data_IF_645504144298
#
_entry.id   IF_645504144298
#
_cell.length_a   1.000
_cell.length_b   1.000
_cell.length_c   1.000
_cell.angle_alpha   90.00
_cell.angle_beta   90.00
_cell.angle_gamma   90.00
#
_symmetry.space_group_name_H-M   'P 1'
#
loop_
_entity.id
_entity.type
_entity.pdbx_description
1 polymer ?
#
# COMPACT_ATOMS: atom_id res chain seq x y z
N UNK A 1 -38.02 -6.64 20.46
CA UNK A 1 -37.38 -6.37 19.09
C UNK A 1 -36.87 -5.20 18.57
N UNK A 2 -37.19 -4.09 19.05
CA UNK A 2 -36.64 -2.61 18.07
C UNK A 2 -35.46 -2.52 19.04
N UNK A 3 -34.97 -2.85 20.04
CA UNK A 3 -34.19 -2.28 20.93
C UNK A 3 -32.83 -2.81 20.07
N UNK A 4 -33.05 -4.26 19.74
CA UNK A 4 -31.82 -5.16 19.04
C UNK A 4 -31.91 -4.37 17.78
N UNK A 5 -32.45 -4.42 17.07
CA UNK A 5 -32.48 -3.70 15.86
C UNK A 5 -31.49 -2.30 16.09
N UNK A 6 -31.62 -1.15 17.29
CA UNK A 6 -30.96 -0.15 17.10
C UNK A 6 -29.96 -0.27 17.59
N UNK A 7 -29.33 -0.96 18.75
CA UNK A 7 -28.13 -1.97 18.77
C UNK A 7 -27.32 -1.93 17.96
N UNK A 8 -28.18 -3.13 17.34
CA UNK A 8 -27.00 -3.28 15.78
C UNK A 8 -26.51 -2.51 15.16
N UNK A 9 -27.36 -1.48 14.89
CA UNK A 9 -27.35 -0.01 13.67
C UNK A 9 -26.20 0.81 14.13
N UNK A 10 -26.06 0.97 15.90
CA UNK A 10 -25.05 1.83 16.15
C UNK A 10 -23.78 0.94 16.36
N UNK A 11 -23.85 -0.51 16.38
CA UNK A 11 -22.77 -1.17 16.31
C UNK A 11 -21.71 -0.97 14.82
N UNK A 12 -22.94 -1.49 14.19
CA UNK A 12 -22.34 -1.40 12.53
C UNK A 12 -21.68 -0.23 12.18
N UNK A 13 -21.94 1.25 12.45
CA UNK A 13 -21.89 2.75 12.23
C UNK A 13 -20.56 2.88 12.73
N UNK A 14 -20.39 2.51 14.31
CA UNK A 14 -19.23 2.80 15.31
C UNK A 14 -18.04 1.87 14.34
N UNK A 15 -18.20 0.50 14.11
CA UNK A 15 -17.67 -0.37 13.50
C UNK A 15 -16.70 0.13 12.47
N UNK A 16 -17.69 0.97 11.15
CA UNK A 16 -16.97 1.73 9.98
C UNK A 16 -16.37 3.02 10.26
N UNK A 17 -16.82 3.47 11.11
CA UNK A 17 -16.14 4.73 11.34
C UNK A 17 -15.00 4.29 12.03
N UNK A 18 -14.70 3.58 13.11
CA UNK A 18 -13.41 3.02 13.44
C UNK A 18 -12.39 2.79 12.58
N UNK A 19 -13.07 1.72 11.67
CA UNK A 19 -12.34 1.52 10.08
C UNK A 19 -11.87 2.42 9.63
N UNK A 20 -12.69 3.59 9.10
CA UNK A 20 -12.78 4.45 8.37
C UNK A 20 -11.06 5.52 8.81
N UNK A 21 -11.18 5.66 10.01
CA UNK A 21 -10.40 6.47 10.86
C UNK A 21 -8.81 5.77 11.10
N UNK A 22 -8.91 4.60 10.98
CA UNK A 22 -7.65 3.38 11.24
C UNK A 22 -6.94 4.03 9.57
N UNK A 23 -7.95 3.54 8.77
CA UNK A 23 -7.16 3.76 7.43
C UNK A 23 -6.87 5.39 7.04
N UNK A 24 -7.64 6.28 7.74
CA UNK A 24 -6.88 7.56 7.40
C UNK A 24 -5.53 8.08 8.59
N UNK A 25 -5.61 6.80 9.73
CA UNK A 25 -4.14 7.18 10.08
C UNK A 25 -3.16 7.08 9.56
N UNK A 26 -3.17 5.10 9.01
CA UNK A 26 -2.34 4.82 8.59
C UNK A 26 -1.73 5.37 6.80
N UNK A 27 -2.92 5.96 6.26
CA UNK A 27 -2.58 6.73 5.05
C UNK A 27 -1.82 7.83 5.47
N UNK A 28 -1.94 8.72 6.24
CA UNK A 28 -1.66 9.94 6.80
C UNK A 28 -0.41 9.68 7.41
N UNK A 29 0.02 8.46 7.87
CA UNK A 29 1.22 8.14 8.52
C UNK A 29 2.35 8.05 7.23
N UNK A 30 2.06 7.17 6.39
CA UNK A 30 2.42 6.93 5.22
C UNK A 30 2.45 7.67 3.56
N UNK A 31 2.02 8.73 3.89
CA UNK A 31 1.82 9.47 2.37
C UNK A 31 1.74 10.88 2.69
N UNK A 32 2.53 11.57 1.35
CA UNK A 32 2.59 12.95 1.90
C UNK A 32 1.15 13.70 2.03
N UNK A 33 0.76 14.51 2.89
CA UNK A 33 -0.28 15.34 3.09
C UNK A 33 -0.98 16.60 1.62
N UNK A 34 0.48 17.09 0.53
CA UNK A 34 -0.13 17.57 -0.48
C UNK A 34 -1.09 16.54 -1.03
N UNK A 35 -0.84 15.58 -1.28
CA UNK A 35 -1.78 14.46 -1.96
C UNK A 35 -3.25 14.99 -1.16
N UNK A 36 -3.30 15.38 -0.41
CA UNK A 36 -4.75 15.68 -0.32
C UNK A 36 -5.38 16.83 -0.65
N UNK A 37 -4.16 17.89 -0.94
CA UNK A 37 -4.78 19.25 -1.75
C UNK A 37 -5.26 18.87 -3.08
N UNK A 38 -5.35 18.36 -3.60
CA UNK A 38 -5.65 17.46 -5.18
C UNK A 38 -6.37 16.61 -5.03
N UNK A 39 -6.87 15.92 -3.75
CA UNK A 39 -8.09 15.15 -4.10
C UNK A 39 -9.55 16.16 -3.68
N UNK A 40 -9.24 16.64 -2.71
CA UNK A 40 -10.17 17.63 -2.17
C UNK A 40 -10.76 18.50 -2.87
N UNK A 41 -10.71 19.12 -4.22
CA UNK A 41 -11.41 19.41 -5.09
C UNK A 41 -11.96 18.57 -6.09
N UNK A 42 -11.52 17.47 -6.26
CA UNK A 42 -12.10 15.89 -7.12
C UNK A 42 -13.55 15.63 -6.63
N UNK A 43 -12.91 15.78 -4.88
CA UNK A 43 -14.30 14.80 -4.40
C UNK A 43 -15.67 16.07 -4.18
N UNK A 44 -15.58 17.51 -3.57
CA UNK A 44 -16.15 17.85 -4.65
C UNK A 44 -16.96 18.01 -5.58
N UNK A 45 -16.27 17.88 -6.87
CA UNK A 45 -16.38 17.91 -7.91
C UNK A 45 -17.32 16.62 -8.31
N UNK A 46 -17.09 15.51 -7.43
CA UNK A 46 -18.11 14.22 -7.93
C UNK A 46 -19.16 14.17 -6.62
N UNK A 47 -18.94 15.00 -6.26
CA UNK A 47 -20.53 15.21 -5.02
C UNK A 47 -21.41 16.22 -5.69
N UNK A 48 -20.50 17.02 -6.21
CA UNK A 48 -21.86 17.99 -7.10
C UNK A 48 -21.95 17.99 -8.40
N UNK A 49 -21.51 17.31 -9.01
CA UNK A 49 -22.06 16.14 -10.09
C UNK A 49 -23.32 15.09 -9.41
N UNK A 50 -23.09 14.30 -8.16
CA UNK A 50 -23.91 13.14 -8.12
C UNK A 50 -25.19 13.59 -7.58
N UNK A 51 -24.96 15.03 -7.07
CA UNK A 51 -26.14 15.65 -6.48
C UNK A 51 -27.17 16.31 -7.54
N UNK A 52 -26.79 15.94 -8.63
CA UNK A 52 -27.39 16.91 -9.90
C UNK A 52 -27.18 18.30 -9.46
N UNK A 53 -25.63 18.76 -9.32
CA UNK A 53 -25.89 20.35 -9.19
C UNK A 53 -26.33 21.00 -8.03
N UNK A 54 -27.05 20.27 -7.40
CA UNK A 54 -27.65 20.74 -5.95
C UNK A 54 -27.04 20.92 -4.94
N UNK A 55 -26.40 21.74 -4.22
CA UNK A 55 -25.70 21.63 -3.18
C UNK A 55 -26.61 22.06 -1.46
N UNK A 56 -26.86 21.13 -1.04
CA UNK A 56 -27.84 21.23 0.36
C UNK A 56 -26.79 21.13 1.56
N UNK A 57 -26.44 22.04 2.48
CA UNK A 57 -25.82 21.84 3.60
C UNK A 57 -26.53 21.03 4.32
N UNK A 58 -26.16 19.88 4.61
CA UNK A 58 -26.83 18.41 5.85
C UNK A 58 -25.68 17.74 5.97
N UNK A 59 -26.30 17.59 7.54
CA UNK A 59 -25.04 16.46 7.79
C UNK A 59 -24.78 15.02 7.21
N UNK A 60 -25.24 14.82 6.06
CA UNK A 60 -25.54 13.88 5.31
C UNK A 60 -24.61 13.79 4.29
N UNK A 61 -24.24 15.38 3.71
CA UNK A 61 -23.61 15.89 2.61
C UNK A 61 -22.07 15.57 3.14
N UNK A 62 -21.68 15.90 4.81
CA UNK A 62 -20.31 16.06 4.91
C UNK A 62 -20.00 14.76 4.91
N UNK A 63 -20.83 13.70 5.32
CA UNK A 63 -20.54 12.22 5.35
C UNK A 63 -19.97 11.70 4.37
N UNK A 64 -20.89 12.31 3.02
CA UNK A 64 -20.86 11.81 2.06
C UNK A 64 -19.54 12.36 0.90
N UNK A 65 -19.21 13.29 1.78
CA UNK A 65 -17.64 14.29 0.93
C UNK A 65 -16.60 13.80 2.02
N UNK A 66 -16.96 13.17 2.66
CA UNK A 66 -15.69 12.68 3.69
C UNK A 66 -15.37 11.47 3.25
N UNK A 67 -16.82 10.66 2.84
CA UNK A 67 -15.93 9.33 2.13
C UNK A 67 -15.95 8.91 1.07
N UNK A 68 -16.29 10.10 -0.31
CA UNK A 68 -15.85 10.62 -1.38
C UNK A 68 -14.13 10.70 -1.35
N UNK A 69 -13.83 11.54 -0.42
CA UNK A 69 -12.60 12.04 -0.53
C UNK A 69 -11.14 11.32 0.04
N UNK A 70 -12.20 9.94 1.38
CA UNK A 70 -11.04 9.19 1.53
C UNK A 70 -11.11 8.38 0.50
N UNK A 71 -12.22 7.86 -0.37
CA UNK A 71 -12.27 6.91 -1.55
C UNK A 71 -11.30 7.66 -2.43
N UNK A 72 -11.16 8.71 -3.09
CA UNK A 72 -11.08 9.51 -4.32
C UNK A 72 -8.92 9.50 -3.83
N UNK A 73 -9.04 10.07 -2.53
CA UNK A 73 -7.56 9.73 -2.07
C UNK A 73 -6.58 8.44 -2.40
N UNK A 74 -7.36 7.43 -1.89
CA UNK A 74 -6.85 6.65 -1.87
C UNK A 74 -6.38 5.54 -2.72
N UNK A 75 -7.29 6.07 -4.06
CA UNK A 75 -7.41 5.50 -5.54
C UNK A 75 -5.91 6.65 -6.20
N UNK A 76 -5.86 7.17 -5.87
CA UNK A 76 -5.23 9.11 -6.23
C UNK A 76 -3.47 8.08 -5.61
N UNK A 77 -3.48 7.47 -4.37
CA UNK A 77 -2.52 6.80 -3.55
C UNK A 77 -2.02 5.32 -4.25
N UNK A 78 -3.23 4.44 -4.73
CA UNK A 78 -2.32 3.80 -5.43
C UNK A 78 -1.97 3.93 -6.71
N UNK A 79 -2.62 4.81 -7.67
CA UNK A 79 -1.99 5.30 -8.24
C UNK A 79 -1.07 5.67 -9.37
N UNK A 80 -0.52 6.85 -7.97
CA UNK A 80 0.72 7.46 -7.77
C UNK A 80 1.93 6.03 -7.40
N UNK A 81 1.28 5.31 -6.39
CA UNK A 81 2.51 4.28 -6.02
C UNK A 81 3.14 3.53 -7.13
N UNK A 82 2.12 2.74 -7.93
CA UNK A 82 1.86 1.95 -8.58
C UNK A 82 2.40 2.32 -10.23
N UNK A 83 2.88 4.02 -10.55
CA UNK A 83 3.00 4.42 -11.53
C UNK A 83 4.40 5.74 -11.12
N UNK A 84 5.46 5.16 -11.33
CA UNK A 84 6.41 5.91 -11.34
C UNK A 84 6.73 7.27 -12.05
N UNK A 85 6.57 6.67 -13.64
CA UNK A 85 6.15 8.18 -14.31
C UNK A 85 4.67 9.10 -13.68
N UNK A 86 4.11 8.96 -13.26
CA UNK A 86 2.91 9.84 -12.67
C UNK A 86 3.72 10.36 -11.73
N UNK A 87 4.90 9.88 -10.67
CA UNK A 87 5.37 10.71 -9.26
C UNK A 87 6.41 11.23 -10.30
N UNK A 88 7.00 11.19 -11.63
CA UNK A 88 7.97 12.04 -11.82
C UNK A 88 7.54 13.19 -12.49
N UNK A 89 6.04 13.10 -13.29
CA UNK A 89 5.47 14.10 -13.64
C UNK A 89 4.59 15.19 -12.72
N UNK A 90 4.02 14.58 -11.07
CA UNK A 90 3.80 15.35 -10.40
C UNK A 90 5.12 16.38 -9.70
N UNK A 91 6.40 15.89 -9.42
CA UNK A 91 7.16 16.58 -9.17
C UNK A 91 7.83 17.41 -9.94
N UNK A 92 7.91 17.49 -11.00
CA UNK A 92 8.26 18.34 -12.74
C UNK A 92 6.78 19.35 -12.27
N UNK A 93 5.53 19.36 -12.03
CA UNK A 93 4.28 20.38 -11.88
C UNK A 93 4.59 21.02 -10.60
N UNK A 94 4.98 20.28 -9.49
CA UNK A 94 5.52 20.86 -8.59
C UNK A 94 6.48 21.86 -8.46
N UNK A 95 7.69 20.98 -8.98
CA UNK A 95 8.80 21.96 -8.80
C UNK A 95 9.48 22.55 -10.40
N UNK A 96 9.02 23.73 -10.45
CA UNK A 96 9.13 24.07 -12.11
C UNK A 96 10.33 24.64 -12.20
N UNK A 97 11.63 24.79 -11.20
CA UNK A 97 12.59 25.17 -11.36
C UNK A 97 13.95 23.93 -11.42
N UNK A 98 13.03 22.57 -11.36
CA UNK A 98 14.05 21.48 -11.89
C UNK A 98 14.05 21.25 -13.08
N UNK A 99 14.82 20.91 -14.21
CA UNK A 99 14.98 20.52 -15.36
C UNK A 99 15.66 19.31 -15.12
N UNK A 100 15.34 18.60 -16.50
CA UNK A 100 15.82 17.69 -16.80
C UNK A 100 17.37 17.34 -17.00
N UNK A 101 18.42 16.74 -16.51
CA UNK A 101 20.08 16.82 -16.82
C UNK A 101 20.40 15.36 -17.19
N UNK A 102 21.43 15.19 -18.29
CA UNK A 102 21.95 14.22 -18.19
C UNK A 102 22.97 13.99 -17.07
N UNK A 103 23.49 12.54 -16.52
CA UNK A 103 24.08 12.67 -15.08
C UNK A 103 25.14 11.46 -15.81
N UNK A 104 26.40 11.61 -15.19
CA UNK A 104 27.45 10.70 -14.81
C UNK A 104 26.95 9.63 -13.95
N UNK A 105 27.31 8.27 -13.55
CA UNK A 105 26.80 7.72 -13.05
C UNK A 105 28.19 6.92 -12.18
N UNK A 106 28.58 7.19 -11.11
CA UNK A 106 30.05 6.86 -10.46
C UNK A 106 30.11 5.54 -9.73
N UNK A 107 28.92 5.13 -9.15
CA UNK A 107 28.74 4.20 -8.23
C UNK A 107 27.27 3.30 -7.79
N UNK A 108 27.29 2.65 -7.52
CA UNK A 108 25.82 1.75 -7.74
C UNK A 108 26.12 0.58 -6.49
N UNK A 109 25.78 1.31 -5.24
CA UNK A 109 26.04 -0.03 -4.23
C UNK A 109 23.80 -0.58 -3.87
N UNK A 110 23.87 -1.53 -3.88
CA UNK A 110 22.76 -2.55 -3.55
C UNK A 110 23.19 -2.89 -1.52
N UNK A 111 22.16 -2.30 -0.89
CA UNK A 111 21.51 -2.09 0.65
C UNK A 111 20.31 -3.04 0.64
N UNK A 112 20.14 -3.38 1.91
CA UNK A 112 19.06 -4.22 2.28
C UNK A 112 19.01 -3.78 3.73
N UNK A 113 17.36 -3.44 3.70
CA UNK A 113 16.43 -2.71 5.03
C UNK A 113 16.01 -3.75 5.77
N UNK A 114 16.23 -4.40 6.92
CA UNK A 114 15.69 -5.51 7.30
C UNK A 114 14.81 -4.79 8.52
N UNK A 115 13.17 -5.26 8.18
CA UNK A 115 12.24 -4.64 8.90
C UNK A 115 12.09 -5.51 9.86
N UNK A 116 11.39 -5.32 10.70
CA UNK A 116 10.67 -5.92 11.90
C UNK A 116 10.37 -7.78 11.16
N UNK A 117 10.88 -8.91 11.06
CA UNK A 117 10.23 -9.85 10.80
C UNK A 117 10.07 -10.07 8.87
N UNK A 118 11.78 -10.81 8.75
CA UNK A 118 11.94 -11.34 7.31
C UNK A 118 11.48 -10.56 6.08
N UNK A 119 10.49 -9.55 5.68
CA UNK A 119 10.26 -9.10 4.47
C UNK A 119 10.87 -7.44 4.58
N UNK A 120 11.68 -7.98 4.21
CA UNK A 120 12.84 -7.07 4.02
C UNK A 120 12.51 -6.27 1.99
N UNK A 121 12.91 -4.86 2.23
CA UNK A 121 13.17 -4.69 0.68
C UNK A 121 14.58 -4.64 0.57
N UNK A 122 15.00 -4.77 -0.84
CA UNK A 122 16.60 -4.61 -1.24
C UNK A 122 16.19 -2.83 -1.76
N UNK A 123 17.60 -1.93 -1.83
CA UNK A 123 17.58 -0.59 -2.39
C UNK A 123 18.73 -0.54 -3.05
N UNK A 124 18.91 0.25 -3.57
CA UNK A 124 20.19 0.63 -4.26
C UNK A 124 20.37 2.01 -4.26
N UNK A 125 21.37 2.21 -3.11
CA UNK A 125 21.84 3.63 -3.41
C UNK A 125 23.08 3.83 -4.97
N UNK A 126 22.62 5.23 -5.44
CA UNK A 126 23.25 5.57 -6.79
C UNK A 126 24.36 7.08 -6.73
N UNK A 127 25.56 6.70 -6.86
CA UNK A 127 26.23 7.85 -6.72
C UNK A 127 26.35 8.45 -8.09
N UNK A 128 26.39 9.85 -8.21
CA UNK A 128 26.12 10.44 -9.33
C UNK A 128 26.38 11.70 -9.55
N UNK A 129 27.08 12.37 -11.04
CA UNK A 129 27.44 13.16 -11.08
C UNK A 129 26.72 14.45 -12.05
N UNK A 130 26.24 15.36 -11.93
CA UNK A 130 26.00 16.28 -12.21
C UNK A 130 26.48 17.61 -12.78
N UNK A 131 26.47 18.50 -14.23
CA UNK A 131 27.20 19.25 -14.78
C UNK A 131 26.41 20.45 -14.60
N UNK A 132 26.38 21.77 -14.65
CA UNK A 132 25.72 22.87 -13.96
C UNK A 132 27.12 24.06 -14.55
N UNK A 133 26.48 24.88 -15.40
CA UNK A 133 27.49 26.17 -15.83
C UNK A 133 29.03 25.84 -15.50
N UNK A 134 29.34 24.49 -16.32
CA UNK A 134 30.87 23.69 -16.14
C UNK A 134 31.00 23.44 -14.69
N UNK A 135 30.49 23.95 -13.66
CA UNK A 135 30.51 23.02 -12.51
C UNK A 135 30.16 21.60 -12.53
N UNK A 136 30.94 20.92 -11.47
CA UNK A 136 30.41 19.37 -10.93
C UNK A 136 29.77 19.41 -9.74
N UNK A 137 28.83 18.48 -9.31
CA UNK A 137 28.34 18.64 -8.44
C UNK A 137 28.20 16.70 -7.93
N UNK A 138 28.55 16.04 -7.09
CA UNK A 138 28.79 15.08 -6.88
C UNK A 138 27.05 15.20 -5.57
N UNK A 139 26.34 13.75 -5.89
CA UNK A 139 25.50 13.48 -5.44
C UNK A 139 25.39 12.03 -5.00
N UNK A 140 24.71 12.07 -3.73
CA UNK A 140 24.49 10.16 -3.75
C UNK A 140 23.42 10.31 -3.04
N UNK A 141 22.01 9.20 -3.96
CA UNK A 141 20.85 9.31 -3.51
C UNK A 141 20.73 7.88 -3.38
N UNK A 142 19.94 7.46 -1.77
CA UNK A 142 19.35 6.33 -1.37
C UNK A 142 18.13 5.75 -1.81
N UNK A 143 17.42 4.69 -1.81
CA UNK A 143 16.30 4.27 -2.10
C UNK A 143 15.93 4.57 -3.57
N UNK A 144 16.90 4.83 -4.58
CA UNK A 144 16.56 5.39 -5.94
C UNK A 144 15.58 3.80 -6.50
N UNK A 145 16.52 2.73 -6.48
CA UNK A 145 15.32 2.06 -6.89
C UNK A 145 15.08 1.33 -5.61
N UNK A 146 13.56 0.98 -5.17
CA UNK A 146 13.28 -0.13 -4.28
C UNK A 146 12.53 -1.34 -4.96
N UNK A 147 13.13 -2.26 -4.20
CA UNK A 147 12.43 -3.48 -4.49
C UNK A 147 11.86 -3.88 -2.91
N UNK A 148 10.35 -4.62 -3.41
CA UNK A 148 9.69 -5.24 -2.41
C UNK A 148 9.51 -6.61 -2.53
N UNK A 149 10.21 -7.68 -1.37
CA UNK A 149 10.17 -8.96 -1.57
C UNK A 149 8.72 -9.57 -0.74
N UNK A 150 8.36 -10.64 -1.29
CA UNK A 150 7.22 -10.83 -0.16
C UNK A 150 7.32 -12.17 0.78
N UNK A 151 7.20 -12.55 1.85
CA UNK A 151 7.41 -13.10 3.16
C UNK A 151 7.79 -14.85 2.71
N UNK A 152 6.89 -15.14 2.12
CA UNK A 152 7.03 -16.16 1.50
C UNK A 152 8.25 -16.60 0.22
N UNK A 153 9.13 -15.28 0.25
CA UNK A 153 10.19 -15.44 -0.95
C UNK A 153 11.46 -16.15 -0.25
N UNK A 154 11.90 -17.32 -0.64
CA UNK A 154 12.75 -18.03 -0.06
C UNK A 154 14.38 -17.49 -0.31
N UNK A 155 14.18 -16.40 -0.94
CA UNK A 155 15.88 -16.12 -1.63
C UNK A 155 16.75 -14.88 -0.89
N UNK A 156 17.85 -15.51 -0.19
CA UNK A 156 18.78 -14.93 0.63
C UNK A 156 19.09 -13.51 0.52
N UNK A 157 19.09 -13.03 1.31
CA UNK A 157 19.06 -11.31 1.38
C UNK A 157 20.28 -10.99 0.21
N UNK A 158 21.48 -12.08 0.59
CA UNK A 158 22.17 -11.49 -0.69
C UNK A 158 21.84 -11.57 -2.19
N UNK A 159 21.25 -13.00 -2.39
CA UNK A 159 20.88 -12.56 -4.05
C UNK A 159 19.32 -11.35 -4.31
N UNK A 160 19.04 -11.08 -3.20
CA UNK A 160 17.71 -10.12 -3.10
C UNK A 160 18.30 -8.79 -3.54
N UNK A 161 19.33 -8.49 -3.29
CA UNK A 161 20.77 -7.28 -2.95
C UNK A 161 20.69 -7.38 -4.78
N UNK A 162 21.50 -8.57 -5.08
CA UNK A 162 21.99 -8.44 -6.48
C UNK A 162 21.21 -8.54 -7.51
N UNK A 163 19.93 -9.06 -7.17
CA UNK A 163 18.73 -8.91 -8.14
C UNK A 163 18.23 -7.53 -8.62
N UNK A 164 18.45 -6.77 -7.51
CA UNK A 164 17.89 -5.43 -7.43
C UNK A 164 19.05 -4.23 -7.91
N UNK A 165 20.53 -4.85 -7.80
CA UNK A 165 21.59 -4.14 -8.44
C UNK A 165 21.50 -4.82 -10.08
N UNK A 166 21.44 -5.75 -10.31
CA UNK A 166 21.57 -6.04 -11.75
C UNK A 166 20.30 -5.22 -12.71
N UNK A 167 19.22 -5.22 -11.95
CA UNK A 167 18.42 -4.40 -12.46
C UNK A 167 18.51 -3.09 -12.92
N UNK A 168 18.81 -2.23 -11.43
CA UNK A 168 19.39 -1.08 -11.73
C UNK A 168 20.29 -0.94 -12.93
N UNK A 169 21.55 -1.76 -12.91
CA UNK A 169 22.36 -1.40 -13.70
C UNK A 169 21.79 -1.98 -15.60
N UNK A 170 20.75 -2.62 -15.39
CA UNK A 170 20.59 -2.80 -17.13
C UNK A 170 19.78 -1.33 -16.97
N UNK A 171 19.07 -1.30 -16.47
CA UNK A 171 18.37 0.01 -16.36
C UNK A 171 18.67 1.52 -16.87
N UNK A 172 20.38 1.42 -16.43
CA UNK A 172 20.81 2.45 -16.32
C UNK A 172 21.59 2.47 -17.70
N UNK A 173 21.73 1.45 -18.38
CA UNK A 173 22.43 0.79 -19.71
C UNK A 173 21.78 1.40 -20.57
N UNK A 174 20.46 0.75 -20.64
CA UNK A 174 19.24 1.30 -21.04
C UNK A 174 18.70 2.85 -21.53
N UNK A 175 19.72 3.85 -20.20
CA UNK A 175 19.03 4.59 -20.16
C UNK A 175 17.97 5.37 -19.44
N UNK A 176 17.09 4.60 -19.08
CA UNK A 176 15.10 4.14 -18.36
C UNK A 176 15.72 4.73 -17.10
N UNK A 177 15.93 6.08 -16.99
CA UNK A 177 16.27 6.94 -15.57
C UNK A 177 16.09 8.34 -16.29
N UNK A 178 15.65 9.23 -15.45
CA UNK A 178 15.32 10.49 -15.45
C UNK A 178 16.26 10.91 -13.95
N UNK A 179 17.31 12.26 -14.51
CA UNK A 179 17.53 13.09 -13.37
C UNK A 179 16.78 14.26 -13.70
N UNK A 180 16.97 15.23 -12.29
CA UNK A 180 16.06 16.70 -12.17
C UNK A 180 16.96 17.21 -11.33
N UNK A 181 17.68 18.32 -11.84
CA UNK A 181 18.64 19.54 -11.31
C UNK A 181 18.01 20.66 -10.52
N UNK A 182 17.88 20.85 -9.97
CA UNK A 182 16.78 22.60 -9.46
C UNK A 182 18.39 23.25 -9.95
N UNK A 183 17.93 23.91 -11.06
CA UNK A 183 17.92 25.12 -11.50
C UNK A 183 18.56 26.50 -10.55
N UNK A 184 17.72 26.68 -9.41
CA UNK A 184 18.16 27.73 -8.57
C UNK A 184 18.76 26.87 -7.64
N UNK A 185 19.67 25.82 -7.36
CA UNK A 185 20.51 25.35 -6.22
C UNK A 185 21.10 24.08 -7.09
N UNK A 186 22.11 23.78 -8.06
CA UNK A 186 22.74 22.38 -8.28
C UNK A 186 23.30 21.87 -7.77
N UNK A 187 23.42 22.05 -6.19
CA UNK A 187 23.80 21.15 -5.26
C UNK A 187 22.62 20.43 -5.17
N UNK A 188 21.25 20.45 -6.06
CA UNK A 188 20.19 19.61 -5.24
C UNK A 188 19.87 18.59 -6.66
N UNK A 189 20.08 17.40 -6.76
CA UNK A 189 19.68 16.66 -7.71
C UNK A 189 18.44 15.16 -7.39
N UNK A 190 18.21 14.62 -8.09
CA UNK A 190 16.84 13.58 -7.76
C UNK A 190 17.26 12.75 -9.28
N UNK A 191 17.59 11.45 -9.03
CA UNK A 191 17.67 10.33 -9.82
C UNK A 191 16.30 9.62 -10.07
N UNK A 192 15.57 9.24 -11.27
CA UNK A 192 14.29 8.73 -10.81
C UNK A 192 14.69 7.71 -11.44
N UNK A 193 14.52 6.14 -11.15
CA UNK A 193 14.19 5.17 -11.01
C UNK A 193 13.72 4.21 -10.76
N UNK A 194 12.98 3.37 -11.29
CA UNK A 194 12.23 3.46 -12.88
C UNK A 194 11.58 4.53 -13.59
N UNK A 195 11.68 4.62 -14.62
CA UNK A 195 10.28 6.03 -15.56
C UNK A 195 9.64 5.13 -16.15
N UNK A 196 9.35 3.63 -15.87
CA UNK A 196 7.78 2.98 -16.59
C UNK A 196 7.04 3.86 -16.13
N UNK A 197 5.49 3.44 -16.96
CA UNK A 197 4.15 3.55 -16.69
C UNK A 197 3.80 3.00 -15.69
N UNK A 198 3.97 1.60 -15.33
CA UNK A 198 3.77 1.07 -14.47
C UNK A 198 5.09 -0.16 -13.43
N UNK A 199 4.94 -0.08 -12.20
CA UNK A 199 5.84 -0.66 -11.41
C UNK A 199 5.15 -1.58 -10.02
N UNK A 200 4.84 -2.78 -10.35
CA UNK A 200 3.81 -2.99 -9.08
C UNK A 200 5.63 -3.33 -8.34
N UNK A 201 6.43 -4.12 -8.54
CA UNK A 201 7.19 -4.63 -7.30
C UNK A 201 7.95 -3.36 -6.55
N UNK A 202 8.28 -2.41 -7.38
CA UNK A 202 8.71 -1.16 -6.43
C UNK A 202 7.46 -0.29 -5.96
N UNK A 203 6.57 -0.80 -5.52
CA UNK A 203 5.06 0.14 -5.36
C UNK A 203 5.05 -0.58 -4.11
N UNK A 204 4.80 1.05 -2.65
CA UNK A 204 3.70 0.45 -1.49
C UNK A 204 2.67 -0.12 -1.86
N UNK A 205 2.16 0.38 -2.85
CA UNK A 205 0.95 -1.19 -3.01
C UNK A 205 1.38 -2.30 -2.88
N UNK A 206 2.52 -3.25 -3.55
CA UNK A 206 3.14 -4.30 -2.96
C UNK A 206 2.88 -4.82 -1.87
N UNK A 207 3.60 -3.95 -1.33
CA UNK A 207 4.07 -4.40 0.34
C UNK A 207 2.82 -4.38 1.06
N UNK A 208 1.86 -3.52 0.66
CA UNK A 208 0.27 -3.41 1.74
C UNK A 208 -0.51 -4.74 0.49
N UNK A 209 -0.07 -5.02 -0.40
CA UNK A 209 -0.83 -6.36 -1.26
C UNK A 209 -0.60 -7.78 -0.43
N UNK A 210 1.30 -7.70 -0.33
CA UNK A 210 1.81 -8.46 0.29
C UNK A 210 1.44 -9.08 1.98
N UNK A 211 0.64 -7.94 2.30
CA UNK A 211 1.16 -8.10 4.00
C UNK A 211 -0.12 -8.81 3.96
N UNK A 212 -1.55 -8.34 3.26
CA UNK A 212 -2.62 -8.72 2.97
C UNK A 212 -2.51 -9.93 2.89
N UNK A 213 -1.81 -10.76 1.94
CA UNK A 213 -2.12 -12.16 1.64
C UNK A 213 -1.63 -12.25 3.15
N UNK A 214 -0.52 -12.36 3.94
CA UNK A 214 -0.84 -13.06 5.23
C UNK A 214 -1.61 -12.65 6.09
N UNK A 215 -2.37 -11.89 6.06
CA UNK A 215 -3.39 -11.60 6.95
C UNK A 215 -4.82 -12.33 6.55
N UNK A 216 -5.25 -12.92 5.32
CA UNK A 216 -5.66 -13.38 4.70
C UNK A 216 -6.11 -15.13 4.92
N UNK A 217 -4.47 -15.46 4.73
CA UNK A 217 -3.95 -16.65 5.28
C UNK A 217 -3.97 -17.21 6.68
N UNK A 218 -4.04 -16.46 7.56
CA UNK A 218 -4.11 -16.39 8.62
C UNK A 218 -5.68 -16.67 8.99
N UNK A 219 -6.40 -16.05 8.68
CA UNK A 219 -8.03 -15.73 8.69
C UNK A 219 -8.56 -17.01 7.83
N UNK A 220 -7.78 -17.65 6.82
CA UNK A 220 -8.32 -19.11 6.26
C UNK A 220 -7.65 -20.36 7.42
N UNK A 221 -6.87 -20.23 8.11
CA UNK A 221 -6.02 -20.92 9.14
C UNK A 221 -7.27 -21.18 10.30
N UNK A 222 -7.84 -19.69 10.92
CA UNK A 222 -8.04 -20.19 12.20
C UNK A 222 -9.69 -20.21 11.34
N UNK A 223 -10.13 -19.72 10.77
CA UNK A 223 -11.50 -20.37 10.02
C UNK A 223 -11.55 -21.69 9.86
N UNK A 224 -10.46 -22.34 9.18
CA UNK A 224 -10.39 -24.03 9.42
C UNK A 224 -10.69 -25.06 10.43
N UNK A 225 -9.95 -24.16 11.80
CA UNK A 225 -9.61 -24.77 12.99
C UNK A 225 -10.79 -24.44 13.47
N UNK A 226 -11.88 -23.16 13.21
CA UNK A 226 -12.69 -23.36 14.15
C UNK A 226 -13.86 -24.34 13.30
N UNK A 227 -13.77 -24.22 11.93
CA UNK A 227 -14.61 -25.50 11.12
C UNK A 227 -14.92 -26.62 12.00
N UNK A 228 -13.19 -26.78 11.89
CA UNK A 228 -12.99 -28.40 12.51
C UNK A 228 -13.48 -28.64 14.00
N UNK A 229 -13.25 -28.01 15.15
CA UNK A 229 -13.99 -28.12 16.33
C UNK A 229 -15.40 -27.78 15.93
N UNK A 230 -15.96 -27.27 15.46
CA UNK A 230 -17.37 -27.66 15.01
C UNK A 230 -18.26 -28.93 14.82
N UNK A 231 -17.18 -29.40 14.09
CA UNK A 231 -17.89 -30.91 13.16
C UNK A 231 -17.64 -31.41 14.59
N UNK A 232 -16.31 -31.70 15.21
CA UNK A 232 -15.65 -32.61 15.98
C UNK A 232 -16.97 -32.54 17.74
N UNK A 233 -17.46 -31.60 17.73
CA UNK A 233 -18.36 -31.04 18.52
C UNK A 233 -19.96 -31.49 18.30
N UNK A 234 -20.13 -31.79 17.20
CA UNK A 234 -21.11 -31.99 16.68
C UNK A 234 -21.20 -33.47 16.32
N UNK A 235 -20.07 -33.87 16.12
CA UNK A 235 -20.27 -35.88 16.02
C UNK A 235 -20.43 -36.45 17.82
N UNK A 236 -19.40 -35.08 18.67
CA UNK A 236 -19.86 -35.60 20.21
C UNK A 236 -21.42 -35.85 20.26
N UNK A 237 -21.81 -34.59 19.91
CA UNK A 237 -23.23 -33.95 20.26
C UNK A 237 -23.96 -35.64 19.89
N UNK A 238 -24.20 -36.33 18.42
CA UNK A 238 -25.09 -37.16 18.09
C UNK A 238 -23.92 -38.14 18.69
N UNK A 239 -23.06 -38.73 18.85
CA UNK A 239 -22.80 -39.64 20.08
C UNK A 239 -23.64 -39.80 21.06
N UNK A 240 -23.86 -38.39 21.91
CA UNK A 240 -24.44 -38.90 23.18
C UNK A 240 -25.93 -39.08 23.18
N UNK A 241 -26.80 -38.37 21.94
CA UNK A 241 -28.25 -38.38 21.85
C UNK A 241 -27.98 -40.30 21.27
N UNK A 242 -27.18 -40.91 20.23
CA UNK A 242 -27.47 -42.30 20.44
C UNK A 242 -26.78 -42.90 21.19
N UNK A 243 -26.12 -42.47 22.19
CA UNK A 243 -26.37 -43.22 23.51
C UNK A 243 -27.03 -43.74 24.76
N UNK A 244 -28.05 -42.39 24.35
CA UNK A 244 -29.17 -41.98 25.35
C UNK A 244 -30.20 -42.80 24.94
N UNK A 245 -30.87 -42.70 23.30
CA UNK A 245 -31.55 -43.44 23.01
C UNK A 245 -31.53 -44.61 23.38
N UNK A 246 -30.34 -45.51 23.15
CA UNK A 246 -30.36 -47.38 23.09
C UNK A 246 -30.04 -47.53 24.61
N UNK A 247 -29.90 -46.48 25.64
CA UNK A 247 -30.08 -47.14 27.22
C UNK A 247 -31.54 -46.79 27.20
N UNK A 248 -32.47 -45.96 27.21
CA UNK A 248 -34.00 -45.80 27.30
C UNK A 248 -34.54 -47.17 26.24
N UNK A 249 -34.19 -47.90 24.90
CA UNK A 249 -34.84 -48.67 24.63
C UNK A 249 -34.57 -49.86 25.48
N UNK A 250 -33.22 -50.36 26.40
CA UNK A 250 -32.89 -51.24 27.31
C UNK A 250 -33.68 -50.49 28.66
N UNK A 251 -34.54 -49.78 28.84
CA UNK A 251 -34.83 -49.57 29.99
C UNK A 251 -36.72 -50.23 29.99
N UNK A 252 -36.88 -50.30 28.80
CA UNK A 252 -38.17 -50.52 28.30
C UNK A 252 -38.32 -51.90 28.31
N UNK A 253 -37.00 -52.92 28.01
CA UNK A 253 -37.44 -54.42 27.52
C UNK A 253 -37.39 -54.96 29.23
N UNK A 254 -36.57 -54.12 29.84
CA UNK A 254 -36.36 -54.85 31.17
C UNK A 254 -37.39 -54.76 32.29
#
# INVERSE_FOLDING_TARGET
>A
MEFKRKRDKISDNVGKTIMMLFVLVIVGYIFPFRYALYCLPISIVIIFIRNNLRFTFSKLIYIKLFSTFVFVYLLFLLTISISPYLKIQEFKWSHPSWKKKEVEILDLEPHHFRGFKSNGHAFVEICFQSRTNGKEYNHIQQYTLKRYFPFWDKRSTSQKKQETLLIAEKMLVEKSYSCLVNSKNPNQAILFLPISYIDLRSSVFYQVLSSFTILAALFFIFASILIYLLTIRMAKHKASEKLYEKLLRKKEIS
#
